data_IF_671726074660
#
_entry.id   IF_671726074660
#
_cell.length_a   1.000
_cell.length_b   1.000
_cell.length_c   1.000
_cell.angle_alpha   90.00
_cell.angle_beta   90.00
_cell.angle_gamma   90.00
#
_symmetry.space_group_name_H-M   'P 1'
#
loop_
_entity.id
_entity.type
_entity.pdbx_description
1 polymer ?
#
# COMPACT_ATOMS: atom_id res chain seq x y z
N UNK A 1 -7.76 15.70 -2.38
CA UNK A 1 -6.44 14.39 -1.97
C UNK A 1 -6.21 13.88 -3.21
N UNK A 2 -5.15 13.54 -3.36
CA UNK A 2 -5.09 12.81 -4.64
C UNK A 2 -5.09 10.97 -4.01
N UNK A 3 -5.74 10.39 -4.89
CA UNK A 3 -5.85 8.89 -4.11
C UNK A 3 -4.43 8.12 -4.81
N UNK A 4 -4.32 6.98 -4.48
CA UNK A 4 -3.65 6.24 -4.91
C UNK A 4 -3.70 5.42 -6.26
N UNK A 5 -4.99 4.89 -6.16
CA UNK A 5 -5.50 4.43 -7.13
C UNK A 5 -5.98 5.51 -8.42
N UNK A 6 -5.34 6.76 -8.40
CA UNK A 6 -5.10 7.86 -9.60
C UNK A 6 -3.76 8.14 -9.98
N UNK A 7 -2.59 7.41 -9.26
CA UNK A 7 -1.24 7.04 -9.42
C UNK A 7 -1.39 5.59 -10.27
N UNK A 8 -1.64 4.96 -10.01
CA UNK A 8 -1.70 3.36 -10.68
C UNK A 8 -2.48 3.18 -11.67
N UNK A 9 -2.54 2.38 -12.41
CA UNK A 9 -3.20 1.66 -13.26
C UNK A 9 -4.46 1.29 -13.17
N UNK A 10 -5.56 1.64 -13.78
CA UNK A 10 -6.94 0.81 -13.03
C UNK A 10 -6.43 -0.43 -13.72
N UNK A 11 -6.18 -1.42 -14.42
CA UNK A 11 -5.84 -2.60 -14.40
C UNK A 11 -5.17 -3.15 -12.88
N UNK A 12 -4.26 -2.69 -12.65
CA UNK A 12 -3.61 -2.69 -11.01
C UNK A 12 -4.95 -2.51 -9.91
N UNK A 13 -5.79 -1.84 -10.12
CA UNK A 13 -6.51 -1.18 -8.69
C UNK A 13 -7.68 -2.30 -8.53
N UNK A 14 -7.94 -2.75 -10.08
CA UNK A 14 -9.31 -3.72 -10.52
C UNK A 14 -8.84 -5.54 -9.87
N UNK A 15 -7.59 -5.25 -10.45
CA UNK A 15 -6.86 -6.87 -10.04
C UNK A 15 -6.68 -7.05 -8.11
N UNK A 16 -6.11 -5.83 -7.85
CA UNK A 16 -5.59 -5.34 -6.52
C UNK A 16 -6.90 -6.52 -5.22
N UNK A 17 -8.22 -6.22 -5.42
CA UNK A 17 -8.96 -6.75 -4.63
C UNK A 17 -9.21 -8.32 -4.76
N UNK A 18 -8.68 -8.77 -6.34
CA UNK A 18 -9.00 -10.10 -6.51
C UNK A 18 -7.85 -10.94 -6.38
N UNK A 19 -6.59 -10.26 -6.07
CA UNK A 19 -5.33 -10.55 -5.35
C UNK A 19 -5.50 -11.15 -4.03
N UNK A 20 -6.01 -9.82 -3.23
CA UNK A 20 -6.04 -10.34 -1.92
C UNK A 20 -7.13 -11.51 -1.51
N UNK A 21 -7.85 -12.08 -2.54
CA UNK A 21 -8.49 -12.90 -2.41
C UNK A 21 -8.15 -14.72 -2.91
N UNK A 22 -6.96 -14.53 -3.54
CA UNK A 22 -6.26 -15.53 -4.08
C UNK A 22 -4.77 -15.80 -4.21
N UNK A 23 -4.43 -14.68 -2.96
CA UNK A 23 -2.80 -14.93 -2.21
C UNK A 23 -1.91 -15.05 -2.99
N UNK A 24 -1.80 -14.71 -4.79
CA UNK A 24 -0.94 -14.99 -5.55
C UNK A 24 0.03 -13.66 -5.87
N UNK A 25 1.52 -14.39 -5.59
CA UNK A 25 2.86 -13.65 -5.85
C UNK A 25 2.89 -12.96 -7.16
N UNK A 26 1.87 -13.02 -8.01
CA UNK A 26 1.66 -12.47 -9.76
C UNK A 26 1.00 -11.09 -9.11
N UNK A 27 0.39 -11.04 -8.28
CA UNK A 27 0.46 -9.47 -7.93
C UNK A 27 0.99 -8.65 -7.28
N UNK A 28 2.31 -9.22 -6.84
CA UNK A 28 3.35 -8.24 -6.06
C UNK A 28 4.08 -7.84 -7.59
N UNK A 29 4.43 -8.44 -8.44
CA UNK A 29 5.05 -8.62 -9.42
C UNK A 29 4.38 -7.06 -10.09
N UNK A 30 3.13 -7.27 -10.24
CA UNK A 30 2.10 -6.14 -10.92
C UNK A 30 2.50 -5.19 -10.45
N UNK A 31 2.10 -5.18 -8.97
CA UNK A 31 2.44 -4.24 -7.77
C UNK A 31 3.77 -3.53 -7.88
N UNK A 32 4.51 -3.75 -7.67
CA UNK A 32 5.77 -3.14 -8.39
C UNK A 32 6.17 -2.50 -9.65
N UNK A 33 5.58 -3.58 -11.05
CA UNK A 33 5.84 -2.43 -11.86
C UNK A 33 4.54 -1.73 -11.98
N UNK A 34 3.76 -2.08 -11.54
CA UNK A 34 2.34 -0.17 -11.53
C UNK A 34 3.51 1.13 -10.78
N UNK A 35 3.94 1.00 -9.40
CA UNK A 35 4.99 1.48 -8.46
C UNK A 35 6.17 2.17 -10.17
N UNK A 36 7.04 1.27 -10.61
CA UNK A 36 7.45 1.79 -11.34
C UNK A 36 7.45 2.37 -12.17
N UNK A 37 5.90 2.20 -12.89
CA UNK A 37 5.05 3.03 -14.21
C UNK A 37 4.88 4.28 -13.61
N UNK A 38 4.56 4.10 -12.81
CA UNK A 38 3.81 5.63 -12.10
C UNK A 38 4.95 6.61 -12.17
N UNK A 39 4.17 7.78 -12.32
CA UNK A 39 5.07 9.05 -12.48
C UNK A 39 5.57 9.72 -11.50
N UNK A 40 7.10 9.79 -10.89
CA UNK A 40 7.48 9.51 -9.66
C UNK A 40 7.06 10.95 -8.81
N UNK A 41 6.30 11.87 -9.57
CA UNK A 41 5.66 12.70 -8.98
C UNK A 41 4.71 12.54 -8.22
N UNK A 42 3.91 11.65 -9.10
CA UNK A 42 2.54 11.37 -8.55
C UNK A 42 2.37 10.37 -7.66
N UNK A 43 3.60 9.25 -7.73
CA UNK A 43 4.15 8.36 -6.70
C UNK A 43 4.10 9.57 -5.16
N UNK A 44 5.12 9.84 -5.47
CA UNK A 44 6.26 11.07 -4.26
C UNK A 44 4.58 12.16 -3.77
N UNK A 45 3.95 12.56 -4.49
CA UNK A 45 2.27 13.25 -3.87
C UNK A 45 1.81 12.22 -3.15
N UNK A 46 0.88 10.71 -3.67
CA UNK A 46 0.57 9.66 -2.92
C UNK A 46 0.76 9.51 -1.62
N UNK A 47 2.26 8.70 -1.63
CA UNK A 47 2.78 8.54 -0.66
C UNK A 47 3.17 9.97 0.67
N UNK A 48 3.36 11.30 0.49
CA UNK A 48 3.62 11.82 1.40
C UNK A 48 1.51 12.41 1.85
N UNK A 49 0.95 12.01 0.68
CA UNK A 49 -0.59 12.04 1.36
C UNK A 49 -0.92 11.18 2.03
N UNK A 50 -0.57 9.76 1.96
CA UNK A 50 -0.61 8.92 2.85
C UNK A 50 0.22 9.10 4.33
N UNK A 51 1.27 9.95 4.20
CA UNK A 51 1.80 10.08 5.23
C UNK A 51 1.48 11.34 6.43
N UNK A 52 0.40 12.59 5.67
CA UNK A 52 -0.09 13.41 6.15
C UNK A 52 -1.56 12.67 7.16
N UNK A 53 -1.71 11.87 7.18
CA UNK A 53 -2.37 11.00 8.07
C UNK A 53 -2.34 11.06 9.43
N UNK A 54 -3.00 10.88 10.24
CA UNK A 54 -2.43 10.82 11.60
C UNK A 54 -2.31 9.15 12.36
N UNK A 55 -2.52 8.28 11.18
CA UNK A 55 -2.77 7.12 11.58
C UNK A 55 -1.42 6.31 10.64
N UNK A 56 -0.98 7.20 10.00
CA UNK A 56 0.14 6.76 8.72
C UNK A 56 1.25 6.01 9.39
N UNK A 57 2.39 6.80 10.53
CA UNK A 57 3.02 6.02 11.18
C UNK A 57 2.72 5.01 12.21
N UNK A 58 1.73 4.86 12.34
CA UNK A 58 1.08 3.59 13.03
C UNK A 58 0.91 2.66 12.20
N UNK A 59 0.43 3.00 11.22
CA UNK A 59 0.46 1.67 10.02
C UNK A 59 1.89 1.44 9.17
N UNK A 60 2.25 2.28 9.06
CA UNK A 60 3.54 1.91 8.57
C UNK A 60 4.66 1.15 9.42
N UNK A 61 3.96 1.08 10.68
CA UNK A 61 4.97 0.43 11.87
C UNK A 61 4.36 -0.97 11.48
N UNK A 62 3.29 -1.04 11.32
CA UNK A 62 2.44 -2.51 11.65
C UNK A 62 2.65 -3.50 10.40
N UNK A 63 3.16 -2.35 9.03
CA UNK A 63 3.88 -3.73 8.06
C UNK A 63 5.04 -3.59 8.30
N UNK A 64 5.73 -3.39 9.53
CA UNK A 64 7.20 -3.86 9.83
C UNK A 64 8.18 -3.26 9.13
N UNK A 65 7.71 -1.70 8.95
CA UNK A 65 8.86 -0.64 8.14
C UNK A 65 9.25 -0.01 9.37
N UNK A 66 10.42 0.27 9.58
CA UNK A 66 11.40 0.68 10.29
C UNK A 66 11.25 2.58 10.27
N UNK A 67 11.41 3.17 11.66
CA UNK A 67 11.37 4.23 11.64
C UNK A 67 12.19 5.06 10.56
N UNK A 68 13.56 4.91 10.43
CA UNK A 68 14.49 5.43 9.36
C UNK A 68 13.70 5.26 8.21
N UNK A 69 13.67 3.67 7.56
CA UNK A 69 12.66 3.70 6.56
C UNK A 69 11.67 4.92 6.49
N UNK A 70 10.46 4.51 7.19
CA UNK A 70 9.04 5.72 7.45
C UNK A 70 9.96 7.28 7.03
N UNK A 71 10.68 7.49 7.71
CA UNK A 71 11.92 9.26 7.24
C UNK A 71 11.68 9.27 6.03
N UNK A 72 12.06 8.31 5.27
CA UNK A 72 12.85 8.37 3.74
C UNK A 72 11.38 8.26 3.04
N UNK A 73 10.49 7.41 3.31
CA UNK A 73 9.37 7.18 2.45
C UNK A 73 8.40 8.98 2.61
N UNK A 74 8.42 8.85 3.57
CA UNK A 74 7.38 10.35 4.37
C UNK A 74 8.52 11.65 3.35
N UNK A 75 9.68 11.81 2.94
CA UNK A 75 10.38 12.74 2.31
C UNK A 75 10.40 12.39 0.78
N UNK A 76 9.80 11.14 0.19
CA UNK A 76 8.95 10.47 -1.05
C UNK A 76 10.25 10.85 -1.59
N UNK A 77 11.30 10.51 -1.44
CA UNK A 77 12.65 10.18 -2.15
C UNK A 77 12.97 9.15 -2.23
N UNK A 78 13.53 8.09 -3.95
CA UNK A 78 14.00 7.23 -3.67
C UNK A 78 13.12 6.20 -4.15
N UNK A 79 11.77 6.47 -3.39
CA UNK A 79 10.48 5.37 -3.71
C UNK A 79 10.43 4.06 -4.60
N UNK A 80 11.30 4.34 -5.40
CA UNK A 80 11.35 3.44 -7.09
C UNK A 80 12.96 2.27 -6.37
N UNK A 81 13.81 2.73 -6.00
CA UNK A 81 14.80 1.95 -5.07
C UNK A 81 14.73 0.78 -4.90
N UNK A 82 15.44 -0.39 -5.41
CA UNK A 82 14.98 -1.81 -4.95
C UNK A 82 15.25 -1.69 -2.97
N UNK A 83 15.76 -0.81 -2.66
CA UNK A 83 16.10 -0.92 -0.91
C UNK A 83 14.70 0.19 -0.34
N UNK A 84 13.37 0.45 -0.88
CA UNK A 84 12.44 1.24 -0.60
C UNK A 84 11.14 0.79 -1.36
N UNK A 85 11.28 -0.17 -2.42
CA UNK A 85 10.32 -0.66 -3.44
C UNK A 85 9.03 -1.30 -2.55
N UNK A 86 9.67 -2.42 -2.12
CA UNK A 86 9.15 -3.28 -0.76
C UNK A 86 8.30 -1.93 0.20
N UNK A 87 9.08 -1.33 0.89
CA UNK A 87 8.17 -1.22 1.89
C UNK A 87 7.64 0.34 1.05
N UNK A 88 6.90 1.03 -0.22
CA UNK A 88 6.73 1.66 -1.11
C UNK A 88 4.95 0.69 -1.44
N UNK A 89 5.57 -0.08 -1.69
CA UNK A 89 4.82 -1.65 -2.12
C UNK A 89 3.73 -1.94 -1.23
N UNK A 90 3.97 -2.23 -0.13
CA UNK A 90 3.63 -1.94 1.39
C UNK A 90 2.26 -0.83 1.62
N UNK A 91 3.07 0.35 1.51
CA UNK A 91 2.17 1.29 1.76
C UNK A 91 1.10 1.32 0.76
N UNK A 92 1.44 1.35 -0.69
CA UNK A 92 0.83 1.75 -1.44
C UNK A 92 -0.34 0.15 -1.72
N UNK A 93 0.13 -0.72 -1.63
CA UNK A 93 -0.91 -1.60 -1.27
C UNK A 93 -2.06 -1.57 -0.16
N UNK A 94 -1.64 -1.20 1.29
CA UNK A 94 -2.42 -0.70 1.99
C UNK A 94 -3.21 0.60 1.36
N UNK A 95 -2.49 1.70 1.12
CA UNK A 95 -3.92 3.01 0.20
C UNK A 95 -4.38 2.37 -0.46
N UNK A 96 -4.38 1.59 -1.20
CA UNK A 96 -5.28 0.41 -2.21
C UNK A 96 -6.56 0.02 -1.32
N UNK A 97 -6.01 -0.82 -0.56
CA UNK A 97 -6.97 -1.60 0.55
C UNK A 97 -8.15 -0.49 1.55
N UNK A 98 -7.53 0.90 1.62
CA UNK A 98 -7.89 1.39 2.12
C UNK A 98 -8.77 2.36 1.00
N UNK A 99 -8.80 2.97 -0.01
CA UNK A 99 -9.12 3.65 -1.43
C UNK A 99 -10.65 2.62 -1.62
N UNK A 100 -10.13 1.63 -1.83
CA UNK A 100 -11.07 0.12 -2.49
C UNK A 100 -12.26 -0.22 -1.45
N UNK A 101 -12.39 0.10 -0.49
CA UNK A 101 -12.82 -0.72 0.79
C UNK A 101 -12.15 -2.34 0.75
N UNK A 102 -11.51 -2.91 0.47
CA UNK A 102 -11.11 -4.05 0.12
C UNK A 102 -11.00 -4.74 1.69
N UNK A 103 -10.24 -3.71 2.35
CA UNK A 103 -10.26 -4.44 4.08
C UNK A 103 -11.43 -4.59 4.60
N UNK A 104 -12.77 -3.99 4.18
CA UNK A 104 -13.92 -4.27 4.75
C UNK A 104 -14.55 -5.00 4.04
N UNK A 105 -14.40 -5.43 2.75
CA UNK A 105 -14.56 -6.89 2.19
C UNK A 105 -13.97 -8.25 2.50
N UNK A 106 -12.73 -7.92 2.42
CA UNK A 106 -11.96 -8.88 3.49
C UNK A 106 -12.64 -8.65 5.05
N UNK A 107 -14.09 -9.90 4.82
CA UNK A 107 -14.73 -10.01 6.40
C UNK A 107 -13.33 -11.08 7.62
N UNK A 108 -12.88 -9.86 8.14
CA UNK A 108 -12.14 -9.93 9.50
C UNK A 108 -13.40 -10.22 10.33
N UNK A 109 -14.68 -10.72 9.78
CA UNK A 109 -15.48 -11.10 11.09
C UNK A 109 -15.78 -12.33 11.23
N UNK A 110 -14.70 -13.55 10.92
CA UNK A 110 -14.37 -14.73 11.13
C UNK A 110 -13.39 -15.34 11.77
N UNK A 111 -12.67 -14.17 12.11
CA UNK A 111 -11.53 -14.37 12.83
C UNK A 111 -11.20 -14.17 14.20
N UNK A 112 -12.24 -13.69 14.43
CA UNK A 112 -12.67 -13.02 15.97
C UNK A 112 -13.33 -14.29 17.02
N UNK A 113 -14.02 -15.02 16.42
CA UNK A 113 -14.66 -15.88 17.25
C UNK A 113 -13.91 -16.91 18.12
N UNK A 114 -12.56 -17.03 17.69
CA UNK A 114 -12.11 -18.13 18.14
C UNK A 114 -10.51 -17.70 18.95
N UNK A 115 -10.55 -16.57 19.54
CA UNK A 115 -9.91 -16.27 20.60
C UNK A 115 -10.74 -16.95 22.07
N UNK A 116 -9.81 -17.78 22.83
CA UNK A 116 -10.32 -18.23 24.27
C UNK A 116 -9.70 -17.15 25.24
N UNK A 117 -10.86 -16.45 25.91
CA UNK A 117 -10.80 -15.08 26.87
C UNK A 117 -9.96 -16.40 28.00
#
# INVERSE_FOLDING_TARGET
>A
MLKMIDVLEQSLVQNFTHSLNTHTSQFDELLNQGILNASDSALQKAVVSFFNRADAIESAQALDISADRIQALQSGTALKDDQYLADTAKIVALCLALETDALTQLEISDCLQDFPV
#
